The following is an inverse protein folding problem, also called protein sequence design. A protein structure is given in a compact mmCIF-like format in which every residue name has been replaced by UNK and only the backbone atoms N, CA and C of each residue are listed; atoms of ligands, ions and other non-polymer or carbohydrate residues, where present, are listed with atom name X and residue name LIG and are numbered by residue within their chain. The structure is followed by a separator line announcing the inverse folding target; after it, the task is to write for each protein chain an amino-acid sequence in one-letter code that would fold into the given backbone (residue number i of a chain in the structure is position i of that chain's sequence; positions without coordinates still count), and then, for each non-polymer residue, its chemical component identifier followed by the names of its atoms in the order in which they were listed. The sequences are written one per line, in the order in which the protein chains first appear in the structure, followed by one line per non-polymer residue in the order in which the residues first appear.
data_IF_909281946335
#
_entry.id   IF_909281946335
#
_cell.length_a   1.000
_cell.length_b   1.000
_cell.length_c   1.000
_cell.angle_alpha   90.00
_cell.angle_beta   90.00
_cell.angle_gamma   90.00
#
_symmetry.space_group_name_H-M   'P 1'
#
loop_
_entity.id
_entity.type
_entity.pdbx_description
1 polymer ?
#
# COMPACT_ATOMS: atom_id res chain seq x y z
N UNK A 1 -28.31 7.03 -17.59
CA UNK A 1 -28.27 7.81 -18.47
C UNK A 1 -28.60 9.32 -18.28
N UNK A 2 -29.47 9.08 -17.50
CA UNK A 2 -30.53 10.46 -17.14
C UNK A 2 -30.29 11.38 -15.87
N UNK A 3 -29.25 11.05 -15.19
CA UNK A 3 -28.85 11.34 -13.44
C UNK A 3 -27.97 12.22 -13.59
N UNK A 4 -26.95 11.98 -14.21
CA UNK A 4 -25.29 12.12 -13.69
C UNK A 4 -25.20 14.04 -14.83
N UNK A 5 -25.64 14.02 -16.31
CA UNK A 5 -25.80 15.12 -17.00
C UNK A 5 -26.71 16.41 -16.28
N UNK A 6 -27.52 15.90 -15.17
CA UNK A 6 -28.39 16.61 -14.54
C UNK A 6 -27.31 17.38 -13.65
N UNK A 7 -25.94 16.82 -13.07
CA UNK A 7 -25.00 17.51 -11.52
C UNK A 7 -24.53 17.97 -12.53
N UNK A 8 -23.51 18.16 -13.99
CA UNK A 8 -23.03 18.90 -14.43
C UNK A 8 -23.79 20.52 -14.49
N UNK A 9 -24.97 20.29 -15.07
CA UNK A 9 -25.59 21.41 -15.16
C UNK A 9 -25.93 22.10 -13.89
N UNK A 10 -26.42 21.65 -12.96
CA UNK A 10 -26.47 22.47 -11.63
C UNK A 10 -25.32 22.83 -11.25
N UNK A 11 -24.14 22.27 -11.63
CA UNK A 11 -23.25 23.36 -11.00
C UNK A 11 -22.57 24.47 -11.71
N UNK A 12 -22.84 24.52 -13.09
CA UNK A 12 -22.89 25.12 -13.83
C UNK A 12 -23.45 26.44 -13.92
N UNK A 13 -24.79 26.54 -13.52
CA UNK A 13 -25.90 27.34 -12.90
C UNK A 13 -25.39 28.12 -11.66
N UNK A 14 -25.20 27.43 -11.11
CA UNK A 14 -24.52 27.52 -9.56
C UNK A 14 -23.08 28.47 -9.24
N UNK A 15 -22.16 28.20 -10.44
CA UNK A 15 -21.32 28.96 -11.03
C UNK A 15 -21.43 30.11 -11.32
N UNK A 16 -22.40 30.12 -12.35
CA UNK A 16 -22.89 31.38 -13.46
C UNK A 16 -23.58 32.47 -12.20
N UNK A 17 -24.72 31.99 -11.24
CA UNK A 17 -25.35 32.78 -10.11
C UNK A 17 -24.02 33.12 -8.91
N UNK A 18 -23.01 32.61 -8.49
CA UNK A 18 -22.70 32.92 -7.51
C UNK A 18 -21.45 34.42 -8.28
N UNK A 19 -20.87 34.12 -9.89
CA UNK A 19 -20.03 34.78 -10.29
C UNK A 19 -21.53 36.31 -10.68
N UNK A 20 -22.16 35.87 -11.01
CA UNK A 20 -23.02 37.37 -11.64
C UNK A 20 -23.47 38.62 -10.17
N UNK A 21 -23.55 37.80 -8.89
CA UNK A 21 -23.80 38.06 -7.90
C UNK A 21 -22.38 38.43 -6.75
N UNK A 22 -21.14 37.80 -6.55
CA UNK A 22 -20.44 38.34 -6.67
C UNK A 22 -18.97 38.37 -7.17
N UNK A 23 -17.71 37.98 -6.93
CA UNK A 23 -16.77 38.39 -8.29
C UNK A 23 -16.04 36.92 -8.67
N UNK A 24 -15.29 37.09 -9.45
CA UNK A 24 -14.82 35.56 -10.31
C UNK A 24 -13.85 35.11 -8.97
N UNK A 25 -13.60 35.22 -8.48
CA UNK A 25 -12.80 34.72 -7.48
C UNK A 25 -13.19 34.17 -6.03
N UNK A 26 -14.51 34.61 -5.96
CA UNK A 26 -15.26 33.89 -4.55
C UNK A 26 -15.07 32.65 -3.86
N UNK A 27 -14.96 32.63 -2.36
CA UNK A 27 -14.48 31.56 -1.58
C UNK A 27 -15.45 30.62 -2.14
N UNK A 28 -16.47 30.69 -2.46
CA UNK A 28 -17.49 29.62 -2.71
C UNK A 28 -17.20 28.93 -4.05
N UNK A 29 -17.18 29.40 -4.93
CA UNK A 29 -16.24 28.45 -6.46
C UNK A 29 -15.16 27.90 -5.98
N UNK A 30 -14.49 27.80 -5.16
CA UNK A 30 -13.49 26.83 -4.62
C UNK A 30 -13.99 25.35 -4.82
N UNK A 31 -15.26 25.20 -3.93
CA UNK A 31 -15.84 23.75 -3.74
C UNK A 31 -16.62 23.67 -4.83
N UNK A 32 -17.25 24.71 -5.10
CA UNK A 32 -18.46 24.51 -6.50
C UNK A 32 -17.96 23.72 -7.52
N UNK A 33 -16.44 24.55 -7.87
CA UNK A 33 -15.91 23.70 -9.25
C UNK A 33 -14.92 22.65 -8.92
N UNK A 34 -14.62 22.41 -7.51
CA UNK A 34 -14.30 21.19 -7.32
C UNK A 34 -15.95 20.00 -7.39
N UNK A 35 -16.57 20.27 -7.22
CA UNK A 35 -17.40 19.62 -7.22
C UNK A 35 -18.15 19.32 -8.93
N UNK A 36 -18.13 20.43 -9.53
CA UNK A 36 -18.01 19.96 -11.43
C UNK A 36 -16.88 19.32 -11.58
N UNK A 37 -15.84 19.62 -11.31
CA UNK A 37 -14.96 18.59 -11.69
C UNK A 37 -15.27 17.06 -11.41
N UNK A 38 -15.86 16.76 -10.23
CA UNK A 38 -15.92 15.53 -10.18
C UNK A 38 -17.02 14.86 -10.55
N UNK A 39 -18.26 15.45 -10.93
CA UNK A 39 -19.13 15.46 -11.67
C UNK A 39 -18.76 14.98 -13.41
N UNK A 40 -17.90 15.80 -13.77
CA UNK A 40 -17.13 15.92 -15.50
C UNK A 40 -16.46 14.85 -15.44
N UNK A 41 -15.95 13.94 -14.44
CA UNK A 41 -14.90 13.07 -14.17
C UNK A 41 -15.84 11.48 -14.30
N UNK A 42 -16.76 11.96 -13.58
CA UNK A 42 -17.97 11.08 -13.74
C UNK A 42 -18.63 10.87 -14.81
N UNK A 43 -19.08 11.68 -15.85
CA UNK A 43 -19.77 11.28 -16.89
C UNK A 43 -19.01 11.51 -18.48
N UNK A 44 -17.14 11.21 -17.80
CA UNK A 44 -16.27 11.47 -18.81
C UNK A 44 -15.55 11.87 -19.51
N UNK A 45 -16.01 13.77 -18.95
CA UNK A 45 -15.79 14.76 -19.80
C UNK A 45 -14.86 15.09 -18.80
N UNK A 46 -13.36 14.50 -19.38
CA UNK A 46 -11.69 14.86 -18.27
C UNK A 46 -11.46 16.00 -18.80
N UNK A 47 -11.38 16.87 -20.02
CA UNK A 47 -10.99 18.09 -20.56
C UNK A 47 -11.67 19.23 -19.08
N UNK A 48 -12.56 19.07 -19.72
CA UNK A 48 -13.56 20.05 -18.61
C UNK A 48 -13.53 20.00 -17.09
N UNK A 49 -13.60 18.79 -16.90
CA UNK A 49 -12.87 18.37 -15.35
C UNK A 49 -11.98 18.83 -15.00
N UNK A 50 -10.64 18.94 -15.94
CA UNK A 50 -9.13 18.95 -15.74
C UNK A 50 -9.33 20.58 -15.43
N UNK A 51 -10.44 21.37 -16.43
CA UNK A 51 -10.07 22.98 -16.15
C UNK A 51 -10.82 23.69 -14.71
N UNK A 52 -11.93 22.78 -14.77
CA UNK A 52 -12.76 23.07 -13.60
C UNK A 52 -11.81 22.89 -12.44
N UNK A 53 -11.42 21.83 -12.56
CA UNK A 53 -10.29 21.53 -10.93
C UNK A 53 -9.17 22.20 -11.10
N UNK A 54 -8.22 22.63 -12.11
CA UNK A 54 -7.34 23.50 -11.88
C UNK A 54 -8.03 25.23 -11.68
N UNK A 55 -9.30 25.89 -12.03
CA UNK A 55 -9.91 26.52 -11.83
C UNK A 55 -10.10 27.06 -10.32
N UNK A 56 -10.46 25.43 -9.71
CA UNK A 56 -10.46 25.38 -8.37
C UNK A 56 -9.72 25.92 -7.19
N UNK A 57 -8.41 25.37 -7.90
CA UNK A 57 -7.17 25.24 -7.27
C UNK A 57 -6.70 26.88 -7.35
N UNK A 58 -6.97 27.55 -8.57
CA UNK A 58 -6.59 28.99 -8.23
C UNK A 58 -7.73 29.96 -7.50
N UNK A 59 -8.66 29.27 -6.98
CA UNK A 59 -9.75 30.45 -6.12
C UNK A 59 -9.03 30.09 -5.46
N UNK A 60 -8.88 28.95 -4.48
CA UNK A 60 -8.45 28.45 -3.22
C UNK A 60 -7.03 29.22 -3.00
N UNK A 61 -6.01 29.41 -4.04
CA UNK A 61 -4.75 30.21 -4.09
C UNK A 61 -5.32 31.53 -3.83
N UNK A 62 -6.18 31.90 -4.21
CA UNK A 62 -6.62 33.24 -4.37
C UNK A 62 -6.80 34.09 -2.85
N UNK A 63 -7.91 33.39 -2.21
CA UNK A 63 -8.50 33.58 -1.36
C UNK A 63 -7.62 33.31 0.18
N UNK A 64 -6.71 31.82 0.33
CA UNK A 64 -6.17 30.97 0.99
C UNK A 64 -4.55 31.33 1.40
N UNK A 65 -4.35 31.81 0.48
CA UNK A 65 -2.92 31.56 -0.53
C UNK A 65 -1.99 30.35 -0.91
N UNK A 66 -0.69 30.76 -1.51
CA UNK A 66 -0.35 29.65 -1.98
C UNK A 66 0.11 28.37 -1.51
N UNK A 67 0.13 28.53 -0.17
CA UNK A 67 0.77 27.11 0.65
C UNK A 67 -0.94 26.56 1.37
N UNK A 68 -2.30 26.92 1.27
CA UNK A 68 -3.12 26.71 1.86
C UNK A 68 -3.65 25.33 1.46
N UNK A 69 -3.79 24.62 2.29
CA UNK A 69 -4.62 23.06 2.33
C UNK A 69 -5.84 22.85 1.42
N UNK A 70 -6.55 23.79 1.66
CA UNK A 70 -7.78 24.14 0.65
C UNK A 70 -7.58 23.66 -0.62
N UNK A 71 -6.42 23.57 -1.21
CA UNK A 71 -5.95 23.15 -2.78
C UNK A 71 -6.03 21.63 -2.42
N UNK A 72 -5.34 20.75 -1.47
CA UNK A 72 -5.24 19.78 -1.49
C UNK A 72 -6.40 18.69 -2.34
N UNK A 73 -7.55 18.57 -1.95
CA UNK A 73 -8.64 17.97 -2.47
C UNK A 73 -8.98 18.08 -4.23
N UNK A 74 -8.91 19.48 -4.29
CA UNK A 74 -8.52 19.17 -5.82
C UNK A 74 -7.27 19.05 -6.72
N UNK A 75 -6.13 18.89 -6.16
CA UNK A 75 -4.87 18.60 -6.65
C UNK A 75 -5.04 16.93 -6.59
N UNK A 76 -5.28 15.97 -5.32
CA UNK A 76 -5.64 14.79 -5.19
C UNK A 76 -6.73 13.99 -6.58
N UNK A 77 -7.75 15.33 -6.79
CA UNK A 77 -8.62 14.56 -7.67
C UNK A 77 -7.64 15.33 -9.48
N UNK A 78 -6.84 15.97 -9.26
CA UNK A 78 -6.11 16.19 -10.68
C UNK A 78 -5.07 15.14 -10.69
N UNK A 79 -4.45 14.24 -9.44
CA UNK A 79 -3.68 13.76 -9.65
C UNK A 79 -4.25 12.20 -10.38
N UNK A 80 -5.69 11.92 -9.71
CA UNK A 80 -6.38 10.29 -10.40
C UNK A 80 -6.63 11.21 -11.85
N UNK A 81 -6.69 12.26 -12.01
CA UNK A 81 -8.05 12.13 -13.50
C UNK A 81 -6.47 12.69 -14.45
N UNK A 82 -5.64 12.79 -14.14
CA UNK A 82 -3.97 12.64 -14.83
C UNK A 82 -3.63 11.20 -15.13
N UNK A 83 -3.56 10.45 -13.99
CA UNK A 83 -3.13 8.96 -14.06
C UNK A 83 -4.40 8.54 -14.52
N UNK A 84 -5.43 8.27 -15.00
CA UNK A 84 -6.40 8.05 -15.94
C UNK A 84 -6.36 8.30 -17.38
N UNK A 85 -5.71 9.57 -17.78
CA UNK A 85 -5.39 9.75 -18.89
C UNK A 85 -4.06 9.50 -19.81
N UNK A 86 -3.19 8.59 -18.92
CA UNK A 86 -1.99 8.21 -18.67
C UNK A 86 -0.77 9.24 -18.69
N UNK A 87 -1.02 10.43 -18.26
CA UNK A 87 -0.51 11.92 -17.91
C UNK A 87 0.64 11.49 -16.55
N UNK A 88 1.24 10.09 -15.83
CA UNK A 88 1.86 10.41 -15.14
C UNK A 88 2.89 10.95 -14.16
N UNK A 89 3.63 11.84 -15.45
CA UNK A 89 4.38 13.38 -14.88
C UNK A 89 3.17 13.89 -13.82
N UNK A 90 2.63 14.75 -14.76
CA UNK A 90 1.59 15.42 -14.22
C UNK A 90 0.78 15.13 -12.83
N UNK A 91 0.41 13.39 -13.21
CA UNK A 91 -0.10 12.75 -11.76
C UNK A 91 1.04 13.19 -10.65
N UNK A 92 1.83 12.54 -11.13
CA UNK A 92 2.94 12.71 -10.09
C UNK A 92 3.59 14.43 -9.83
N UNK A 93 3.36 15.43 -10.25
CA UNK A 93 3.69 16.89 -9.96
C UNK A 93 2.20 17.20 -9.03
N UNK A 94 1.14 16.94 -9.11
CA UNK A 94 -0.14 17.12 -8.18
C UNK A 94 0.49 16.58 -7.27
N UNK A 95 0.85 15.42 -6.90
CA UNK A 95 1.24 14.71 -5.48
C UNK A 95 2.44 15.69 -5.02
N UNK A 96 3.24 15.56 -5.57
CA UNK A 96 4.38 16.80 -4.96
C UNK A 96 4.21 18.23 -4.31
N UNK A 97 3.07 18.82 -5.21
CA UNK A 97 2.30 20.02 -4.59
C UNK A 97 1.79 19.49 -3.27
N UNK A 98 0.84 18.23 -3.13
CA UNK A 98 0.05 18.38 -2.40
C UNK A 98 1.18 18.41 -1.20
N UNK A 99 2.33 17.25 -1.16
CA UNK A 99 3.46 17.30 -0.16
C UNK A 99 3.92 18.99 0.46
N UNK A 100 4.32 19.27 -1.20
CA UNK A 100 4.72 20.75 -0.66
C UNK A 100 4.06 21.78 -0.07
N UNK A 101 2.61 21.87 -0.11
CA UNK A 101 1.85 22.40 0.42
C UNK A 101 2.03 22.08 1.82
N UNK A 102 1.40 20.82 2.14
CA UNK A 102 1.29 20.61 3.47
C UNK A 102 2.71 20.77 4.30
N UNK A 103 3.98 20.78 3.86
CA UNK A 103 4.97 20.75 3.81
C UNK A 103 5.44 22.22 4.45
N UNK A 104 5.04 23.00 3.83
CA UNK A 104 5.27 24.79 3.79
C UNK A 104 3.98 25.11 5.13
N UNK A 105 3.17 24.27 5.21
CA UNK A 105 2.08 24.47 6.16
C UNK A 105 2.12 23.85 7.63
N UNK A 106 2.45 22.90 7.53
CA UNK A 106 2.99 22.42 8.77
C UNK A 106 4.48 22.32 9.80
N UNK A 107 5.71 22.13 8.49
CA UNK A 107 6.50 21.80 8.27
C UNK A 107 7.22 20.64 8.16
N UNK A 108 8.11 20.02 7.31
CA UNK A 108 8.23 19.09 6.86
C UNK A 108 8.34 17.79 8.04
N UNK A 109 8.90 17.83 8.97
CA UNK A 109 8.62 16.83 10.29
C UNK A 109 7.78 17.15 11.14
N UNK A 110 6.30 17.94 10.79
CA UNK A 110 5.13 18.06 12.16
C UNK A 110 4.89 16.62 12.11
N UNK A 111 3.81 15.92 12.56
CA UNK A 111 3.40 14.73 13.02
C UNK A 111 2.19 15.37 11.78
N UNK A 112 1.62 16.53 11.98
CA UNK A 112 0.39 16.72 11.32
C UNK A 112 0.98 16.08 9.61
N UNK A 113 2.01 16.27 9.06
CA UNK A 113 2.15 15.50 8.00
C UNK A 113 2.14 14.18 7.96
N UNK A 114 2.02 13.31 8.95
CA UNK A 114 1.72 12.04 8.48
C UNK A 114 0.21 11.72 7.97
N UNK A 115 -0.97 11.89 8.07
CA UNK A 115 -2.02 11.81 7.53
C UNK A 115 -1.87 12.26 5.90
N UNK A 116 -1.23 13.17 5.34
CA UNK A 116 -0.98 13.13 3.84
C UNK A 116 0.21 12.66 3.18
N UNK A 117 0.91 12.23 3.87
CA UNK A 117 2.19 10.95 3.96
C UNK A 117 1.23 9.93 3.27
N UNK A 118 0.80 9.83 4.60
CA UNK A 118 -0.41 8.00 4.51
C UNK A 118 -1.11 8.34 3.13
N UNK A 119 -1.61 9.42 2.51
CA UNK A 119 -2.66 9.35 1.80
C UNK A 119 -1.93 9.23 0.28
N UNK A 120 -0.69 9.70 0.45
CA UNK A 120 0.03 9.90 -0.66
C UNK A 120 0.98 8.15 -1.00
N UNK A 121 1.17 7.80 0.13
CA UNK A 121 1.45 6.49 0.00
C UNK A 121 0.77 5.74 -0.77
N UNK A 122 -0.83 5.61 0.20
CA UNK A 122 -1.93 5.08 -0.43
C UNK A 122 -2.15 5.32 -1.43
N UNK A 123 -2.13 6.39 -2.21
CA UNK A 123 -2.44 6.89 -4.39
C UNK A 123 -1.02 6.00 -4.49
N UNK A 124 -0.02 6.15 -4.20
CA UNK A 124 1.14 4.89 -4.80
C UNK A 124 1.06 3.36 -4.86
N UNK A 125 0.74 3.24 -3.98
CA UNK A 125 0.25 1.68 -3.69
C UNK A 125 -0.99 0.97 -4.04
N UNK A 126 -1.71 1.90 -3.85
CA UNK A 126 -2.75 1.24 -5.04
C UNK A 126 -2.73 1.00 -6.22
N UNK A 127 -2.32 2.33 -6.98
CA UNK A 127 -1.95 2.35 -8.44
C UNK A 127 -1.05 0.98 -8.35
N UNK A 128 -0.58 0.87 -8.13
CA UNK A 128 1.18 -0.43 -8.00
C UNK A 128 0.40 -2.07 -8.31
N UNK A 129 -0.84 -1.84 -8.16
CA UNK A 129 -1.49 -3.45 -8.43
C UNK A 129 -2.20 -3.64 -9.52
N UNK A 130 -1.13 -4.17 -10.53
CA UNK A 130 -1.69 -5.24 -11.84
C UNK A 130 -1.49 -4.68 -13.27
N UNK A 131 -0.83 -3.98 -13.22
CA UNK A 131 0.13 -3.70 -14.84
C UNK A 131 1.54 -4.42 -14.84
N UNK A 132 1.75 -4.84 -16.02
CA UNK A 132 2.84 -5.86 -16.27
C UNK A 132 3.67 -4.53 -17.18
N UNK A 133 4.28 -4.03 -16.62
CA UNK A 133 5.46 -2.84 -17.55
C UNK A 133 6.40 -2.04 -16.44
N UNK A 134 7.35 -1.87 -17.05
CA UNK A 134 8.54 -0.96 -16.51
C UNK A 134 7.91 0.63 -16.23
N UNK A 135 6.85 0.62 -16.17
CA UNK A 135 6.30 2.25 -16.08
C UNK A 135 5.89 2.14 -14.45
N UNK A 136 5.73 0.64 -14.26
CA UNK A 136 5.24 0.75 -12.34
C UNK A 136 6.11 1.30 -11.39
N UNK A 137 7.78 0.76 -11.87
CA UNK A 137 8.79 1.85 -11.43
C UNK A 137 8.87 2.73 -10.32
N UNK A 138 8.26 3.76 -10.84
CA UNK A 138 8.22 4.99 -10.80
C UNK A 138 7.24 5.25 -9.68
N UNK A 139 5.87 4.18 -9.35
CA UNK A 139 5.55 4.49 -8.23
C UNK A 139 5.85 3.46 -7.06
N UNK A 140 6.52 2.65 -7.05
CA UNK A 140 7.26 1.77 -6.41
C UNK A 140 8.73 2.87 -5.27
N UNK A 141 9.43 3.74 -6.21
CA UNK A 141 10.04 5.07 -5.93
C UNK A 141 9.71 6.14 -5.33
N UNK A 142 8.08 6.30 -5.91
CA UNK A 142 7.48 7.43 -5.36
C UNK A 142 6.92 7.08 -3.45
N UNK A 143 6.38 5.06 -3.41
CA UNK A 143 5.91 5.28 -2.35
C UNK A 143 7.68 5.10 -1.41
N UNK A 144 8.73 4.69 -1.55
CA UNK A 144 9.84 4.44 -1.22
C UNK A 144 10.16 6.12 -0.56
N UNK A 145 10.34 6.86 -1.09
CA UNK A 145 10.32 8.26 -0.91
C UNK A 145 9.27 8.34 -0.06
N UNK A 146 7.94 8.69 -0.39
CA UNK A 146 6.94 9.02 0.76
C UNK A 146 7.20 8.22 2.08
N UNK A 147 7.82 6.91 2.33
CA UNK A 147 8.08 6.25 3.14
C UNK A 147 9.34 6.81 3.81
N UNK A 148 10.19 7.04 3.72
CA UNK A 148 11.57 7.88 4.18
C UNK A 148 10.76 9.21 4.89
N UNK A 149 10.27 9.99 3.69
CA UNK A 149 9.23 10.60 4.81
C UNK A 149 8.85 10.75 6.31
N UNK A 150 7.62 9.60 5.82
CA UNK A 150 6.68 9.40 7.16
C UNK A 150 7.90 8.51 8.29
N UNK A 151 9.39 8.38 7.67
CA UNK A 151 10.41 7.68 8.74
C UNK A 151 10.70 8.70 9.95
N UNK A 152 10.90 10.12 8.75
CA UNK A 152 11.75 11.20 9.43
C UNK A 152 10.67 11.92 10.34
N UNK A 153 9.62 11.96 10.13
CA UNK A 153 8.51 12.86 10.69
C UNK A 153 8.31 12.03 12.03
N UNK A 154 8.34 10.56 11.95
CA UNK A 154 7.94 9.64 13.35
C UNK A 154 9.40 9.81 13.72
N UNK A 155 10.47 9.87 13.43
CA UNK A 155 11.98 10.20 14.03
C UNK A 155 11.85 11.52 15.07
N UNK A 156 11.27 12.60 14.44
CA UNK A 156 11.74 13.87 14.69
C UNK A 156 10.57 14.38 15.84
N UNK A 157 9.49 13.71 15.56
CA UNK A 157 7.98 14.43 16.11
C UNK A 157 6.69 13.51 16.87
N UNK A 158 7.30 12.13 16.60
CA UNK A 158 5.99 11.61 17.17
C UNK A 158 6.64 10.66 17.80
N UNK A 159 6.52 10.29 19.42
CA UNK A 159 6.51 9.16 20.47
C UNK A 159 5.95 8.00 19.76
N UNK A 160 7.26 6.93 20.41
CA UNK A 160 6.77 5.93 20.12
C UNK A 160 5.74 5.06 21.43
N UNK A 161 5.40 5.50 21.65
CA UNK A 161 4.12 5.05 22.87
C UNK A 161 2.81 5.37 21.87
N UNK A 162 2.84 6.74 20.58
CA UNK A 162 1.77 7.22 20.04
C UNK A 162 0.67 5.20 19.89
N UNK A 163 -0.38 5.34 19.76
CA UNK A 163 -0.98 4.03 19.28
C UNK A 163 -0.91 4.07 17.77
N UNK A 164 -0.82 5.28 16.38
CA UNK A 164 -0.43 4.88 15.06
C UNK A 164 0.70 4.69 14.94
N UNK A 165 1.85 4.91 15.77
CA UNK A 165 3.74 4.49 15.55
C UNK A 165 3.51 2.56 15.08
N UNK A 166 3.31 1.85 15.23
CA UNK A 166 2.78 1.00 14.64
C UNK A 166 2.43 0.57 13.57
N UNK A 167 1.64 1.25 13.01
CA UNK A 167 0.78 0.71 11.82
C UNK A 167 1.91 1.75 10.88
N UNK A 168 2.31 2.76 10.94
CA UNK A 168 3.45 3.23 10.06
C UNK A 168 4.82 2.38 9.64
N UNK A 169 4.97 2.05 10.87
CA UNK A 169 6.61 0.70 10.79
C UNK A 169 5.76 0.12 10.36
N UNK A 170 4.53 -1.02 9.53
CA UNK A 170 4.56 -2.05 9.97
C UNK A 170 3.71 -1.56 7.87
N UNK A 171 4.00 -0.30 7.68
CA UNK A 171 3.53 0.46 6.22
C UNK A 171 5.54 0.35 5.63
N UNK A 172 6.46 0.92 6.58
CA UNK A 172 7.42 1.41 6.10
C UNK A 172 7.85 0.25 5.74
N UNK A 173 7.71 -1.63 6.64
CA UNK A 173 7.95 -2.71 6.33
C UNK A 173 7.58 -3.33 4.79
N UNK A 174 6.23 -2.82 4.71
CA UNK A 174 5.14 -3.74 3.51
C UNK A 174 5.91 -2.62 2.17
N UNK A 175 6.24 -1.16 2.21
CA UNK A 175 7.16 -0.59 0.98
C UNK A 175 8.54 -1.49 0.78
N UNK A 176 9.16 -1.68 1.98
CA UNK A 176 10.39 -2.10 2.15
C UNK A 176 10.30 -4.07 1.15
N UNK A 177 9.08 -4.91 1.33
CA UNK A 177 8.57 -5.71 0.84
C UNK A 177 8.72 -5.48 -0.92
N UNK A 178 7.42 -4.52 -1.02
CA UNK A 178 6.79 -4.37 -2.11
C UNK A 178 8.25 -4.27 -3.19
N UNK A 179 9.12 -3.22 -2.81
CA UNK A 179 10.48 -3.47 -3.69
C UNK A 179 11.26 -4.32 -3.83
N UNK A 180 11.16 -5.11 -2.46
CA UNK A 180 12.15 -6.50 -2.87
C UNK A 180 11.92 -7.21 -4.01
N UNK A 181 10.11 -7.15 -3.84
CA UNK A 181 9.48 -8.03 -4.71
C UNK A 181 9.45 -7.63 -6.15
N UNK A 182 9.71 -6.19 -6.53
CA UNK A 182 9.41 -5.67 -7.59
C UNK A 182 10.87 -5.65 -7.98
N UNK A 183 12.15 -6.05 -7.60
CA UNK A 183 13.54 -6.11 -8.20
C UNK A 183 13.24 -7.32 -8.94
N UNK A 184 13.06 -8.12 -7.98
CA UNK A 184 13.30 -9.68 -7.85
C UNK A 184 12.42 -10.32 -9.52
N UNK A 185 10.98 -9.21 -9.77
CA UNK A 185 10.15 -10.08 -10.82
C UNK A 185 11.08 -9.17 -11.80
N UNK A 186 11.53 -7.88 -11.94
CA UNK A 186 11.33 -7.27 -13.16
C UNK A 186 13.11 -6.47 -13.02
N UNK A 187 14.12 -7.33 -11.80
CA UNK A 187 15.31 -6.16 -12.08
C UNK A 187 15.29 -5.03 -11.81
N UNK A 188 16.53 -4.24 -11.35
CA UNK A 188 16.74 -3.28 -11.37
C UNK A 188 16.69 -1.92 -12.94
N UNK A 189 16.43 -1.00 -12.41
CA UNK A 189 16.10 0.30 -13.62
C UNK A 189 17.85 0.20 -14.08
N UNK A 190 17.44 0.39 -15.85
CA UNK A 190 18.33 0.63 -16.47
C UNK A 190 18.86 1.90 -16.70
N UNK A 191 17.52 2.70 -16.53
CA UNK A 191 17.74 4.05 -16.81
C UNK A 191 18.70 5.21 -16.06
N UNK A 192 19.51 5.77 -16.35
CA UNK A 192 20.82 6.52 -15.87
C UNK A 192 20.11 7.92 -15.42
N UNK A 193 19.37 7.76 -14.09
CA UNK A 193 18.95 9.05 -13.38
C UNK A 193 18.58 8.67 -12.12
N UNK A 194 17.81 7.64 -11.86
CA UNK A 194 17.62 6.97 -10.64
C UNK A 194 18.69 6.80 -9.53
N UNK A 195 19.14 7.74 -9.02
CA UNK A 195 19.41 7.57 -7.76
C UNK A 195 18.96 6.87 -6.31
N UNK A 196 18.88 5.61 -6.37
CA UNK A 196 18.73 5.08 -4.95
C UNK A 196 19.21 5.66 -3.89
N UNK A 197 18.19 5.90 -2.47
CA UNK A 197 19.26 6.98 -1.77
C UNK A 197 20.09 5.85 -0.80
N UNK A 198 20.69 4.82 -1.44
CA UNK A 198 21.76 4.26 -0.77
C UNK A 198 22.79 5.20 -1.00
N UNK A 199 22.89 6.62 0.44
CA UNK A 199 23.47 7.71 0.72
C UNK A 199 24.92 7.49 0.46
N UNK A 200 25.53 6.99 -0.72
CA UNK A 200 26.88 7.33 -1.35
C UNK A 200 26.81 6.85 -2.88
N UNK A 201 27.03 8.13 -3.43
CA UNK A 201 27.61 7.63 -5.41
C UNK A 201 28.57 6.08 -5.15
N UNK A 202 28.14 5.39 -5.45
CA UNK A 202 29.22 3.86 -5.61
C UNK A 202 27.95 3.08 -7.16
N UNK A 203 28.62 2.94 -8.37
CA UNK A 203 28.21 1.95 -9.21
C UNK A 203 26.88 1.30 -9.06
N UNK A 204 26.08 1.32 -10.41
CA UNK A 204 24.91 0.54 -10.18
C UNK A 204 24.57 -0.76 -9.52
N UNK A 205 23.70 -0.56 -8.56
CA UNK A 205 23.83 -1.92 -7.45
C UNK A 205 23.64 -2.70 -7.77
N UNK A 206 24.36 -3.80 -7.24
CA UNK A 206 24.20 -5.24 -7.82
C UNK A 206 22.07 -5.55 -7.52
N UNK A 207 21.86 -6.51 -7.83
CA UNK A 207 20.52 -7.16 -7.77
C UNK A 207 20.82 -7.63 -6.07
N UNK A 208 21.74 -8.38 -5.66
CA UNK A 208 22.23 -8.59 -4.61
C UNK A 208 22.27 -7.76 -3.32
N UNK A 209 22.67 -7.02 -3.47
CA UNK A 209 23.76 -5.41 -2.50
C UNK A 209 21.73 -5.10 -2.10
N UNK A 210 21.21 -4.62 -3.65
CA UNK A 210 19.69 -3.71 -3.14
C UNK A 210 19.04 -4.78 -2.48
N UNK A 211 19.04 -6.23 -2.47
CA UNK A 211 18.47 -7.50 -1.72
C UNK A 211 18.80 -7.15 -0.58
N UNK A 212 19.82 -6.82 0.10
CA UNK A 212 20.31 -6.70 1.29
C UNK A 212 19.93 -5.60 2.03
N UNK A 213 19.78 -4.35 1.34
CA UNK A 213 19.59 -3.06 1.67
C UNK A 213 17.87 -2.99 1.83
N UNK A 214 17.21 -3.74 0.96
CA UNK A 214 15.26 -3.71 1.40
C UNK A 214 15.37 -4.72 3.11
N UNK A 215 16.05 -6.06 2.63
CA UNK A 215 16.05 -6.75 3.57
C UNK A 215 16.28 -6.02 5.02
N UNK A 216 17.41 -5.64 5.33
CA UNK A 216 17.54 -4.43 6.40
C UNK A 216 16.89 -3.48 7.10
N UNK A 217 16.25 -2.98 5.80
CA UNK A 217 15.40 -1.72 5.85
C UNK A 217 14.09 -2.02 6.43
N UNK A 218 13.85 -3.47 6.13
CA UNK A 218 12.11 -4.00 6.51
C UNK A 218 11.79 -4.45 7.89
N UNK A 219 13.83 -5.37 8.31
CA UNK A 219 13.68 -5.55 9.36
C UNK A 219 14.13 -4.51 10.59
N UNK A 220 14.18 -3.17 10.14
CA UNK A 220 14.51 -2.31 11.30
C UNK A 220 13.30 -1.89 11.48
N UNK A 221 12.11 -1.50 10.47
CA UNK A 221 10.81 -0.88 10.36
C UNK A 221 10.04 -2.13 11.27
N UNK A 222 10.56 -3.38 11.40
CA UNK A 222 9.18 -4.53 11.98
C UNK A 222 9.84 -4.37 13.47
N UNK A 223 11.49 -4.14 14.02
CA UNK A 223 12.08 -4.21 15.09
C UNK A 223 11.25 -3.21 15.71
N UNK A 224 11.63 -1.82 15.23
CA UNK A 224 11.05 -0.87 15.56
C UNK A 224 9.11 -0.50 15.78
N UNK A 225 8.42 -1.78 15.04
CA UNK A 225 7.29 -1.58 14.87
C UNK A 225 6.91 -2.34 16.78
N UNK A 226 7.57 -2.84 16.81
CA UNK A 226 7.55 -4.22 18.14
C UNK A 226 8.04 -3.50 19.11
N UNK A 227 9.12 -2.25 18.94
CA UNK A 227 9.77 -1.84 20.64
C UNK A 227 8.56 -0.43 20.32
N UNK A 228 7.94 -0.18 19.40
CA UNK A 228 6.50 1.10 19.77
C UNK A 228 5.38 0.41 20.18
N UNK A 229 5.12 -1.04 20.31
CA UNK A 229 4.04 -1.43 20.92
C UNK A 229 4.31 -2.15 21.86
N UNK A 230 5.41 -2.40 22.48
CA UNK A 230 6.07 -2.56 23.79
C UNK A 230 5.99 -1.16 24.98
N UNK A 231 6.24 -0.28 24.41
CA UNK A 231 6.26 1.28 25.06
C UNK A 231 5.37 1.87 25.32
N UNK A 232 3.63 0.81 24.69
CA UNK A 232 2.54 1.37 25.02
C UNK A 232 2.03 0.98 26.32
N UNK A 233 1.33 2.11 26.80
CA UNK A 233 1.28 1.55 28.52
C UNK A 233 0.03 0.54 28.63
N UNK A 234 -0.91 0.54 27.51
CA UNK A 234 -1.96 -1.02 27.81
C UNK A 234 -1.39 -1.66 26.38
N UNK A 235 -0.74 -2.39 27.06
CA UNK A 235 -0.21 -3.23 25.96
C UNK A 235 -1.10 -4.78 25.48
N UNK A 236 -1.12 -4.79 24.08
CA UNK A 236 -1.86 -6.24 23.50
C UNK A 236 -1.13 -7.07 23.46
N UNK A 237 -1.02 -8.75 24.38
CA UNK A 237 0.24 -9.69 24.02
C UNK A 237 -0.25 -9.94 22.68
N UNK A 238 -1.22 -10.17 22.18
CA UNK A 238 -1.58 -10.78 20.61
C UNK A 238 -1.52 -10.03 19.91
N UNK A 239 -1.37 -8.77 20.14
CA UNK A 239 -0.55 -7.33 18.95
C UNK A 239 0.68 -7.51 18.94
N UNK A 240 1.54 -7.40 20.39
CA UNK A 240 2.63 -7.78 20.32
C UNK A 240 3.23 -9.31 19.61
N UNK A 241 2.81 -10.59 19.77
CA UNK A 241 3.05 -11.45 19.40
C UNK A 241 2.93 -11.49 17.85
N UNK A 242 1.49 -11.03 16.82
CA UNK A 242 1.54 -10.62 16.23
C UNK A 242 3.07 -9.99 15.40
N UNK A 243 2.88 -8.49 15.69
CA UNK A 243 4.34 -8.17 15.36
C UNK A 243 5.48 -8.83 15.28
N UNK A 244 6.16 -9.56 16.57
CA UNK A 244 7.12 -10.71 16.58
C UNK A 244 7.16 -11.78 15.30
N UNK A 245 5.41 -12.73 15.37
CA UNK A 245 6.10 -13.43 14.01
C UNK A 245 5.51 -12.82 12.88
N UNK A 246 5.27 -11.29 12.75
CA UNK A 246 5.84 -10.86 11.53
C UNK A 246 7.29 -10.10 11.03
N UNK A 247 7.59 -10.32 11.96
CA UNK A 247 9.34 -10.50 12.11
C UNK A 247 9.91 -11.59 11.50
N UNK A 248 9.18 -12.89 12.11
CA UNK A 248 9.89 -14.01 12.14
C UNK A 248 9.13 -14.06 10.23
N UNK A 249 8.39 -13.98 9.57
CA UNK A 249 7.61 -14.15 8.07
C UNK A 249 8.77 -13.40 7.17
N UNK A 250 9.15 -12.34 7.86
CA UNK A 250 10.22 -11.21 7.28
C UNK A 250 11.49 -12.02 7.45
N UNK A 251 12.03 -12.91 8.13
CA UNK A 251 13.16 -14.07 8.14
C UNK A 251 13.06 -15.00 7.11
N UNK A 252 11.96 -15.62 7.59
CA UNK A 252 11.61 -16.45 6.38
C UNK A 252 11.33 -16.39 4.95
N UNK A 253 11.14 -15.26 4.56
CA UNK A 253 10.80 -15.00 3.23
C UNK A 253 12.13 -14.91 2.49
N UNK A 254 13.35 -14.06 3.13
CA UNK A 254 14.57 -13.44 3.03
C UNK A 254 15.82 -14.93 2.74
N UNK A 255 15.19 -16.10 3.71
CA UNK A 255 15.45 -17.33 3.95
C UNK A 255 16.22 -17.33 5.14
N UNK A 256 15.81 -16.76 6.13
CA UNK A 256 16.58 -16.78 7.63
C UNK A 256 16.27 -17.20 8.40
N UNK A 257 16.15 -18.58 8.35
CA UNK A 257 15.45 -19.88 8.80
C UNK A 257 15.93 -19.82 10.06
N UNK A 258 16.78 -19.53 10.72
CA UNK A 258 17.28 -19.62 12.12
C UNK A 258 16.47 -18.89 12.74
N UNK A 259 16.55 -17.51 12.41
CA UNK A 259 16.24 -16.74 12.81
C UNK A 259 14.38 -16.21 12.69
N UNK A 260 13.83 -16.97 12.13
CA UNK A 260 12.59 -16.99 11.83
C UNK A 260 12.24 -17.78 12.79
N UNK A 261 12.90 -19.31 12.87
CA UNK A 261 11.90 -20.21 13.87
C UNK A 261 12.55 -19.59 15.72
N UNK A 262 13.50 -19.14 15.48
CA UNK A 262 13.36 -18.00 17.22
C UNK A 262 12.52 -16.92 17.12
N UNK A 263 12.02 -15.94 16.06
CA UNK A 263 11.36 -15.62 16.39
C UNK A 263 9.82 -15.69 16.27
N UNK A 264 9.85 -16.87 15.74
CA UNK A 264 8.30 -17.74 16.39
C UNK A 264 7.93 -18.26 17.59
N UNK A 265 9.07 -18.75 17.81
CA UNK A 265 9.30 -18.98 19.50
C UNK A 265 8.93 -18.09 20.38
N UNK A 266 9.79 -16.80 20.07
CA UNK A 266 9.39 -16.05 21.00
C UNK A 266 7.77 -15.42 20.69
N UNK A 267 7.52 -15.24 19.78
CA UNK A 267 6.09 -14.66 19.20
C UNK A 267 4.86 -15.86 20.34
N UNK A 268 5.15 -17.38 19.84
CA UNK A 268 4.52 -18.72 20.90
C UNK A 268 4.83 -18.15 21.97
N UNK A 269 5.78 -17.96 22.74
CA UNK A 269 6.60 -17.71 24.55
C UNK A 269 5.36 -16.07 24.64
N UNK A 270 5.33 -15.40 24.03
CA UNK A 270 4.70 -14.35 24.66
C UNK A 270 2.86 -14.51 24.46
N UNK A 271 2.77 -15.25 24.01
CA UNK A 271 1.05 -15.96 24.35
C UNK A 271 0.55 -17.18 25.72
N UNK A 272 1.75 -17.18 26.20
CA UNK A 272 1.89 -18.26 27.38
C UNK A 272 1.59 -17.45 28.55
N UNK A 273 1.07 -16.37 28.40
CA UNK A 273 0.31 -15.22 29.55
C UNK A 273 -1.02 -15.91 30.46
N UNK A 274 -1.36 -15.64 31.14
CA UNK A 274 -2.02 -16.16 32.23
C UNK A 274 -3.47 -15.07 31.74
N UNK A 275 -3.06 -13.73 30.77
CA UNK A 275 -3.99 -12.89 30.37
C UNK A 275 -4.50 -13.80 29.03
N UNK A 276 -3.87 -14.35 28.48
CA UNK A 276 -4.45 -15.26 26.93
C UNK A 276 -5.14 -16.52 27.18
N UNK A 277 -6.31 -16.81 26.78
CA UNK A 277 -6.89 -17.65 26.73
C UNK A 277 -6.62 -18.48 25.92
N UNK A 278 -6.63 -20.44 26.73
CA UNK A 278 -5.66 -21.51 25.83
C UNK A 278 -6.36 -21.61 24.22
N UNK A 279 -7.66 -21.26 24.08
CA UNK A 279 -8.39 -21.08 22.83
C UNK A 279 -7.35 -19.92 21.88
N UNK A 280 -7.77 -18.49 22.24
CA UNK A 280 -6.58 -18.26 21.41
C UNK A 280 -5.54 -17.80 21.53
N UNK A 281 -4.61 -18.55 22.43
CA UNK A 281 -3.45 -19.63 21.87
C UNK A 281 -3.24 -20.32 21.05
N UNK A 282 -3.98 -21.10 20.72
CA UNK A 282 -4.10 -22.52 19.75
C UNK A 282 -4.41 -22.11 18.50
N UNK A 283 -5.46 -21.04 18.16
CA UNK A 283 -6.21 -20.27 17.39
C UNK A 283 -5.11 -19.58 16.69
N UNK A 284 -4.14 -19.12 17.40
CA UNK A 284 -3.32 -17.85 17.10
C UNK A 284 -2.77 -18.62 15.93
N UNK A 285 -1.44 -19.62 15.89
CA UNK A 285 -0.74 -20.58 14.85
C UNK A 285 -1.28 -21.30 14.47
N UNK A 286 -2.84 -22.15 14.73
CA UNK A 286 -3.38 -23.48 14.15
C UNK A 286 -3.06 -23.63 12.57
N UNK A 287 -3.62 -21.93 12.15
CA UNK A 287 -3.49 -22.60 10.15
C UNK A 287 -2.20 -21.60 9.89
N UNK A 288 -1.83 -22.39 8.78
CA UNK A 288 -1.00 -21.41 8.09
C UNK A 288 -1.65 -19.95 7.36
N UNK A 289 -0.90 -18.56 7.22
CA UNK A 289 -1.40 -17.52 6.50
C UNK A 289 -0.07 -17.19 5.87
N UNK A 290 -0.35 -16.32 4.59
CA UNK A 290 0.07 -15.81 3.58
C UNK A 290 1.06 -14.66 3.85
N UNK A 291 2.12 -14.70 3.77
CA UNK A 291 2.91 -14.14 3.72
C UNK A 291 2.76 -13.03 3.10
N UNK A 292 2.42 -11.65 3.23
CA UNK A 292 2.26 -10.63 1.91
C UNK A 292 2.29 -9.07 2.24
N UNK A 293 2.62 -8.55 3.80
CA UNK A 293 2.50 -7.37 3.81
C UNK A 293 1.84 -6.25 3.62
N UNK A 294 0.53 -6.75 3.92
CA UNK A 294 -0.79 -5.80 3.33
C UNK A 294 -0.74 -4.27 3.73
N UNK A 295 -0.28 -3.04 3.07
CA UNK A 295 -0.72 -1.86 2.89
C UNK A 295 -1.40 -1.62 4.24
N UNK A 296 -2.50 -2.28 4.06
CA UNK A 296 -4.30 -2.00 5.08
C UNK A 296 -3.92 -3.66 5.43
N UNK A 297 -4.27 -3.29 6.57
CA UNK A 297 -4.45 -4.54 7.35
C UNK A 297 -6.01 -5.25 6.64
N UNK A 298 -6.81 -4.47 6.35
CA UNK A 298 -8.85 -4.33 6.42
C UNK A 298 -8.53 -5.48 4.86
N UNK A 299 -7.81 -5.05 4.10
CA UNK A 299 -8.33 -5.09 2.82
C UNK A 299 -8.39 -6.79 2.54
N UNK A 300 -8.84 -7.67 2.78
CA UNK A 300 -9.22 -8.50 1.98
C UNK A 300 -9.39 -8.53 0.27
N UNK A 301 -9.24 -9.14 -0.33
CA UNK A 301 -9.17 -9.51 -1.84
C UNK A 301 -10.76 -9.61 -2.03
N UNK A 302 -11.75 -9.09 -2.27
CA UNK A 302 -13.06 -10.05 -2.41
C UNK A 302 -13.13 -10.05 -3.81
N UNK A 303 -12.76 -10.91 -4.43
CA UNK A 303 -12.86 -11.91 -6.14
C UNK A 303 -14.47 -11.92 -5.94
N UNK A 304 -14.76 -12.04 -7.09
CA UNK A 304 -16.26 -12.90 -7.07
C UNK A 304 -16.15 -13.99 -7.46
N UNK A 305 -14.95 -14.79 -7.75
CA UNK A 305 -14.74 -16.00 -8.13
C UNK A 305 -13.32 -16.85 -8.01
N UNK A 306 -13.21 -17.69 -6.54
CA UNK A 306 -12.48 -18.41 -5.89
C UNK A 306 -12.45 -19.71 -6.28
N UNK A 307 -11.31 -20.10 -6.75
CA UNK A 307 -11.25 -21.58 -6.54
C UNK A 307 -10.77 -21.89 -5.22
N UNK A 308 -10.94 -23.32 -4.65
CA UNK A 308 -10.88 -23.74 -3.66
C UNK A 308 -9.38 -24.76 -3.90
N UNK A 309 -8.64 -24.76 -3.08
CA UNK A 309 -6.88 -24.97 -3.59
C UNK A 309 -6.46 -25.57 -2.90
N UNK A 310 -6.54 -27.24 -2.05
CA UNK A 310 -5.74 -28.07 -1.41
C UNK A 310 -4.45 -27.88 -1.84
N UNK A 311 -3.26 -27.52 -0.42
CA UNK A 311 -1.68 -27.72 -0.55
C UNK A 311 -1.29 -28.18 0.71
N UNK A 312 -0.20 -28.68 0.35
CA UNK A 312 0.73 -29.06 1.95
C UNK A 312 1.99 -28.19 2.12
N UNK A 313 1.90 -27.23 3.16
CA UNK A 313 2.41 -26.22 3.44
C UNK A 313 3.61 -26.59 4.50
N UNK A 314 4.78 -26.75 4.14
CA UNK A 314 5.63 -26.64 4.62
C UNK A 314 6.10 -26.55 6.15
N UNK A 315 7.10 -27.30 6.80
CA UNK A 315 7.52 -25.89 7.77
C UNK A 315 8.66 -24.50 7.76
N UNK A 316 8.87 -24.83 6.65
CA UNK A 316 9.81 -24.11 5.92
C UNK A 316 8.22 -22.68 4.78
N UNK A 317 7.35 -23.16 4.41
CA UNK A 317 6.28 -22.21 4.77
C UNK A 317 5.95 -22.09 2.99
N UNK A 318 6.67 -23.05 2.46
CA UNK A 318 6.25 -23.64 1.16
C UNK A 318 5.29 -24.70 1.08
N UNK A 319 4.53 -24.29 -0.30
CA UNK A 319 3.56 -24.71 -0.82
C UNK A 319 3.82 -26.34 -1.75
N UNK A 320 3.42 -27.25 -1.64
CA UNK A 320 3.38 -28.66 -2.25
C UNK A 320 2.38 -29.39 -2.40
N UNK A 321 2.25 -30.35 -3.63
CA UNK A 321 1.04 -31.19 -3.43
C UNK A 321 -0.39 -29.83 -3.99
N UNK A 322 0.14 -29.15 -4.77
CA UNK A 322 -1.18 -28.35 -4.73
C UNK A 322 -2.05 -29.02 -6.17
N UNK A 323 -3.57 -28.76 -5.36
CA UNK A 323 -4.25 -29.24 -5.80
C UNK A 323 -6.02 -28.71 -5.99
N UNK A 324 -6.62 -28.42 -7.36
CA UNK A 324 -7.98 -27.78 -6.83
C UNK A 324 -9.04 -29.12 -6.61
N UNK A 325 -9.63 -28.56 -5.45
CA UNK A 325 -10.94 -29.67 -5.64
C UNK A 325 -11.89 -29.60 -6.13
N UNK A 326 -12.69 -28.74 -6.44
CA UNK A 326 -14.12 -28.37 -7.21
C UNK A 326 -13.34 -27.57 -8.45
N UNK A 327 -12.66 -27.89 -9.73
CA UNK A 327 -12.52 -26.90 -10.84
C UNK A 327 -13.92 -26.75 -11.74
N UNK A 328 -13.64 -25.45 -11.90
CA UNK A 328 -14.83 -25.16 -12.70
C UNK A 328 -14.77 -25.68 -14.12
N UNK A 329 -15.78 -26.09 -14.81
CA UNK A 329 -15.51 -26.49 -16.27
C UNK A 329 -14.73 -25.81 -17.60
N UNK A 330 -14.47 -24.48 -17.23
CA UNK A 330 -14.27 -23.67 -18.02
C UNK A 330 -12.65 -23.08 -17.62
N UNK A 331 -11.96 -23.70 -16.83
CA UNK A 331 -10.72 -23.73 -15.95
C UNK A 331 -9.51 -24.49 -17.14
N UNK A 332 -9.32 -23.72 -18.02
CA UNK A 332 -7.61 -23.77 -19.09
C UNK A 332 -6.77 -24.40 -18.18
N UNK A 333 -5.98 -25.34 -18.97
CA UNK A 333 -4.83 -25.65 -18.46
C UNK A 333 -3.74 -24.92 -18.17
N UNK A 334 -3.93 -23.59 -18.64
CA UNK A 334 -2.87 -22.49 -18.85
C UNK A 334 -3.10 -21.63 -17.37
N UNK A 335 -4.68 -21.77 -17.08
CA UNK A 335 -5.13 -20.75 -15.58
C UNK A 335 -5.15 -22.02 -14.33
N UNK A 336 -4.65 -22.94 -14.66
CA UNK A 336 -4.23 -24.17 -13.75
C UNK A 336 -2.51 -24.36 -13.35
N UNK A 337 -2.03 -23.90 -14.92
CA UNK A 337 -0.38 -23.55 -14.34
C UNK A 337 -0.28 -22.22 -14.09
N UNK A 338 -0.57 -20.62 -13.68
CA UNK A 338 -0.95 -20.09 -13.49
C UNK A 338 -1.06 -20.06 -11.95
N UNK A 339 -2.05 -20.23 -11.64
CA UNK A 339 -2.44 -20.76 -10.01
C UNK A 339 -1.25 -21.30 -9.54
N UNK A 340 -1.11 -22.46 -10.11
CA UNK A 340 0.25 -23.59 -9.04
C UNK A 340 1.56 -22.71 -9.27
N UNK A 341 1.94 -22.02 -10.32
CA UNK A 341 2.81 -21.27 -10.11
C UNK A 341 2.92 -20.25 -9.03
N UNK A 342 1.54 -19.50 -8.77
CA UNK A 342 1.39 -18.41 -7.91
C UNK A 342 1.40 -19.11 -6.73
N UNK A 343 1.02 -19.81 -6.18
CA UNK A 343 0.68 -20.55 -5.15
C UNK A 343 2.26 -20.93 -4.89
N UNK A 344 3.04 -22.21 -5.76
CA UNK A 344 4.49 -22.06 -5.27
C UNK A 344 5.69 -21.01 -5.45
N UNK A 345 5.60 -19.79 -5.72
CA UNK A 345 6.31 -18.64 -5.34
C UNK A 345 5.90 -18.05 -4.06
N UNK A 346 4.26 -17.95 -3.43
CA UNK A 346 3.84 -17.50 -2.62
C UNK A 346 4.91 -18.19 -1.30
N UNK A 347 4.93 -17.89 0.12
CA UNK A 347 5.47 -18.38 1.19
C UNK A 347 4.37 -18.09 2.02
N UNK A 348 3.87 -18.79 2.97
CA UNK A 348 2.94 -18.74 4.16
C UNK A 348 3.65 -19.00 5.48
N UNK A 349 3.63 -17.94 6.77
CA UNK A 349 3.69 -18.80 7.55
C UNK A 349 3.35 -19.93 7.85
N UNK A 350 4.09 -20.83 8.55
CA UNK A 350 3.63 -22.66 9.12
C UNK A 350 2.50 -22.51 9.71
N UNK A 351 1.70 -23.63 10.30
CA UNK A 351 1.36 -23.68 11.22
C UNK A 351 2.46 -24.01 12.70
N UNK A 352 2.50 -23.41 13.99
CA UNK A 352 2.84 -24.04 14.51
C UNK A 352 2.18 -24.98 15.95
N UNK A 353 3.52 -25.92 16.51
CA UNK A 353 3.09 -26.63 17.56
C UNK A 353 4.26 -26.53 18.59
N UNK A 354 3.84 -26.05 20.01
CA UNK A 354 4.55 -25.97 21.26
C UNK A 354 5.77 -25.19 20.53
N UNK A 355 5.38 -23.70 19.79
CA UNK A 355 6.17 -22.99 18.82
C UNK A 355 7.03 -23.16 18.06
N UNK A 356 7.12 -24.70 17.35
CA UNK A 356 7.98 -24.66 16.13
C UNK A 356 6.99 -25.21 15.11
N UNK A 357 7.25 -24.71 14.13
CA UNK A 357 7.02 -24.88 12.89
C UNK A 357 6.23 -26.28 12.31
N UNK A 358 5.21 -26.74 11.90
CA UNK A 358 4.90 -28.37 11.62
C UNK A 358 4.15 -28.04 10.50
N UNK A 359 4.71 -29.04 9.18
CA UNK A 359 3.73 -28.99 8.15
C UNK A 359 2.29 -29.70 8.11
N UNK A 360 1.18 -28.91 7.67
CA UNK A 360 -0.02 -29.09 7.30
C UNK A 360 -0.53 -29.49 5.67
N UNK A 361 -1.78 -29.99 5.96
CA UNK A 361 -2.58 -29.73 4.67
C UNK A 361 -3.43 -28.76 4.79
N UNK A 362 -3.88 -27.79 3.80
CA UNK A 362 -4.15 -26.59 4.09
C UNK A 362 -4.94 -25.94 2.74
N UNK A 363 -6.21 -26.09 3.14
CA UNK A 363 -7.55 -25.66 1.64
C UNK A 363 -7.54 -23.98 2.40
N UNK A 364 -6.92 -23.67 1.11
CA UNK A 364 -7.45 -22.22 1.01
C UNK A 364 -8.42 -21.89 -0.26
N UNK A 365 -8.71 -20.47 -0.21
CA UNK A 365 -9.35 -20.22 -1.27
C UNK A 365 -8.51 -18.62 -2.36
N UNK A 366 -8.11 -19.39 -4.10
CA UNK A 366 -7.31 -18.04 -4.07
C UNK A 366 -8.13 -17.91 -5.68
N UNK A 367 -7.80 -16.57 -6.46
CA UNK A 367 -8.68 -16.18 -7.27
C UNK A 367 -8.11 -16.60 -8.54
N UNK A 368 -9.53 -16.59 -9.27
CA UNK A 368 -8.84 -17.13 -10.83
C UNK A 368 -8.39 -15.76 -11.48
N UNK A 369 -7.23 -16.19 -12.10
CA UNK A 369 -6.45 -15.36 -13.04
C UNK A 369 -7.29 -14.28 -14.00
N UNK A 370 -7.83 -13.42 -14.11
CA UNK A 370 -8.10 -12.48 -15.14
C UNK A 370 -7.66 -12.86 -16.12
N UNK A 371 -8.48 -13.15 -17.28
CA UNK A 371 -8.38 -12.73 -18.90
C UNK A 371 -7.88 -11.86 -18.83
N UNK A 372 -6.91 -11.41 -19.50
CA UNK A 372 -6.78 -9.80 -20.55
C UNK A 372 -7.32 -9.94 -21.47
N UNK A 373 -8.19 -9.16 -21.45
CA UNK A 373 -9.66 -9.22 -22.76
C UNK A 373 -8.80 -8.37 -23.89
N UNK A 374 -7.72 -7.76 -24.22
CA UNK A 374 -6.80 -6.66 -24.28
C UNK A 374 -5.89 -7.33 -25.77
N UNK A 375 -6.00 -9.05 -25.74
CA UNK A 375 -5.74 -9.44 -26.97
C UNK A 375 -6.78 -9.65 -28.12
N UNK A 376 -8.02 -9.26 -28.51
CA UNK A 376 -8.39 -9.41 -29.35
C UNK A 376 -9.76 -8.09 -29.42
N UNK A 377 -9.19 -7.69 -30.31
CA UNK A 377 -9.30 -6.26 -30.87
C UNK A 377 -8.65 -5.60 -32.17
#
# INVERSE_FOLDING_TARGET
MGTDSANVSFYLDEIDRIEASSNAFDPQLGETYMSLGKSLIDDGNFPEAQDALKRGVQIERINFGLHSLSQTPHLMLLADLEYVLGNNKEAQKALENVYSIASNHYGSKDARMLPVLDQLLSWQTDRYQNISSKGDFDHVIAAEVTALRIAKVIDSSVPMKDPRVPNYFHKLAAVQYLIANHIKRHGLPTDVGFEFTTGNSVKAASPSAATHTYYRRGKAALLSRIDSIIQQENINLLTQASAIAELADWYLIFGQRQQAGSAYQVAFDTLKSEEISDQERDEFFALPRKIDFPFDESLRPIGDSNLEVSLWITETGRARDIEILNPPDDLTKEDWKTVRSGLMKTRFRPRLIEGLPEAIAHTLLYPIPKRDVSEQG
#
